data_IF_336073466693
#
_entry.id   IF_336073466693
#
_cell.length_a   1.000
_cell.length_b   1.000
_cell.length_c   1.000
_cell.angle_alpha   90.00
_cell.angle_beta   90.00
_cell.angle_gamma   90.00
#
_symmetry.space_group_name_H-M   'P 1'
#
loop_
_entity.id
_entity.type
_entity.pdbx_description
1 polymer ?
#
# COMPACT_ATOMS: atom_id res chain seq x y z
N UNK A 1 -49.60 -23.78 -35.81
CA UNK A 1 -50.61 -24.19 -35.06
C UNK A 1 -49.45 -24.71 -34.00
N UNK A 2 -49.72 -23.73 -32.77
CA UNK A 2 -48.79 -23.40 -31.74
C UNK A 2 -48.52 -24.26 -30.37
N UNK A 3 -47.76 -25.22 -29.97
CA UNK A 3 -48.11 -26.33 -29.08
C UNK A 3 -47.54 -25.43 -28.32
N UNK A 4 -48.54 -25.93 -26.95
CA UNK A 4 -48.45 -25.53 -25.88
C UNK A 4 -47.56 -25.68 -24.73
N UNK A 5 -46.55 -24.99 -24.17
CA UNK A 5 -45.69 -25.65 -23.29
C UNK A 5 -46.35 -24.95 -21.76
N UNK A 6 -46.28 -25.85 -20.48
CA UNK A 6 -47.88 -25.40 -19.54
C UNK A 6 -46.37 -24.63 -18.84
N UNK A 7 -46.84 -23.56 -18.58
CA UNK A 7 -46.74 -22.69 -16.99
C UNK A 7 -46.90 -23.71 -15.84
N UNK A 8 -45.75 -24.92 -15.61
CA UNK A 8 -45.63 -25.66 -14.03
C UNK A 8 -44.44 -24.43 -13.43
N UNK A 9 -44.94 -23.53 -12.47
CA UNK A 9 -44.69 -22.76 -11.54
C UNK A 9 -43.21 -23.46 -10.45
N UNK A 10 -42.31 -23.82 -10.90
CA UNK A 10 -41.27 -23.73 -10.15
C UNK A 10 -40.60 -22.42 -9.54
N UNK A 11 -41.49 -22.11 -8.74
CA UNK A 11 -40.52 -21.09 -8.01
C UNK A 11 -38.99 -21.48 -7.46
N UNK A 12 -38.62 -21.81 -8.34
CA UNK A 12 -37.15 -21.72 -7.63
C UNK A 12 -36.57 -20.50 -7.24
N UNK A 13 -36.98 -20.85 -5.83
CA UNK A 13 -35.97 -19.46 -5.10
C UNK A 13 -34.28 -20.33 -5.46
N UNK A 14 -33.36 -19.41 -6.41
CA UNK A 14 -32.21 -19.32 -6.57
C UNK A 14 -31.93 -18.25 -5.50
N UNK A 15 -31.35 -18.77 -4.29
CA UNK A 15 -30.90 -18.17 -3.41
C UNK A 15 -29.18 -18.39 -3.62
N UNK A 16 -29.08 -16.93 -4.49
CA UNK A 16 -27.15 -17.00 -4.45
C UNK A 16 -26.65 -16.62 -3.49
N UNK A 17 -26.29 -17.78 -2.97
CA UNK A 17 -25.60 -17.95 -1.67
C UNK A 17 -23.92 -17.25 -2.43
N UNK A 18 -24.13 -15.97 -2.41
CA UNK A 18 -23.07 -15.03 -2.05
C UNK A 18 -21.74 -15.29 -1.22
N UNK A 19 -21.42 -16.41 -1.35
CA UNK A 19 -19.74 -16.30 -0.19
C UNK A 19 -19.46 -14.65 -0.36
N UNK A 20 -19.59 -14.06 0.47
CA UNK A 20 -18.89 -12.55 0.57
C UNK A 20 -17.63 -13.88 1.06
N UNK A 21 -16.09 -13.39 -0.01
CA UNK A 21 -15.22 -14.01 -0.19
C UNK A 21 -14.28 -12.44 0.70
N UNK A 22 -13.89 -13.21 2.06
CA UNK A 22 -13.46 -11.90 2.47
C UNK A 22 -11.68 -11.23 2.09
N UNK A 23 -12.05 -10.58 1.46
CA UNK A 23 -10.59 -9.64 1.26
C UNK A 23 -9.76 -9.73 2.29
N UNK A 24 -8.37 -10.38 2.46
CA UNK A 24 -7.34 -10.18 3.04
C UNK A 24 -6.28 -9.30 2.13
N UNK A 25 -6.30 -7.92 3.04
CA UNK A 25 -5.36 -7.25 2.30
C UNK A 25 -4.10 -6.72 3.46
N UNK A 26 -2.84 -7.50 3.10
CA UNK A 26 -1.62 -7.13 4.21
C UNK A 26 -1.72 -5.73 4.25
N UNK A 27 -1.03 -5.67 5.55
CA UNK A 27 -0.21 -4.33 6.08
C UNK A 27 1.00 -4.70 6.09
N UNK A 28 1.87 -3.57 5.73
CA UNK A 28 3.33 -3.37 6.20
C UNK A 28 4.01 -2.39 6.63
N UNK A 29 4.39 -2.90 7.78
CA UNK A 29 4.75 -1.42 8.39
C UNK A 29 5.89 -1.22 8.32
N UNK A 30 7.07 -0.38 7.87
CA UNK A 30 8.20 -0.14 7.55
C UNK A 30 8.63 1.31 8.58
N UNK A 31 9.77 0.69 9.35
CA UNK A 31 10.38 2.35 9.76
C UNK A 31 10.98 2.77 9.19
N UNK A 32 11.47 3.74 9.14
CA UNK A 32 12.62 4.65 8.44
C UNK A 32 13.74 3.68 8.61
N UNK A 33 14.47 3.39 7.25
CA UNK A 33 16.38 3.00 7.61
C UNK A 33 17.20 4.09 8.47
N UNK A 34 18.40 3.65 8.69
CA UNK A 34 19.17 4.10 9.62
C UNK A 34 19.27 5.55 9.60
N UNK A 35 18.59 6.43 10.37
CA UNK A 35 19.20 8.24 10.22
C UNK A 35 20.34 8.54 11.39
N UNK A 36 21.06 9.47 10.93
CA UNK A 36 22.23 10.07 11.64
C UNK A 36 21.68 10.36 13.06
N UNK A 37 22.71 10.00 14.08
CA UNK A 37 22.49 10.70 15.48
C UNK A 37 22.02 12.37 15.68
N UNK A 38 21.67 12.74 16.60
CA UNK A 38 21.68 13.98 16.97
C UNK A 38 20.37 14.88 16.10
N UNK A 39 19.98 14.10 15.44
CA UNK A 39 18.67 14.77 14.68
C UNK A 39 19.42 15.39 13.43
N UNK A 40 19.82 15.21 12.88
CA UNK A 40 20.60 15.37 11.61
C UNK A 40 19.73 14.63 10.39
N UNK A 41 19.55 15.65 9.59
CA UNK A 41 18.42 15.19 8.48
C UNK A 41 18.89 13.81 7.40
N UNK A 42 18.13 13.66 7.19
CA UNK A 42 17.96 12.51 6.20
C UNK A 42 18.75 10.55 6.28
N UNK A 43 19.06 10.05 5.71
CA UNK A 43 19.46 8.20 5.36
C UNK A 43 21.08 8.44 5.77
N UNK A 44 21.78 7.76 6.83
CA UNK A 44 22.98 7.28 6.64
C UNK A 44 23.62 6.84 5.79
N UNK A 45 24.92 6.49 5.21
CA UNK A 45 25.28 6.17 4.33
C UNK A 45 24.81 4.45 4.48
N UNK A 46 24.99 3.65 5.59
CA UNK A 46 24.55 2.04 5.86
C UNK A 46 23.16 2.21 5.66
N UNK A 47 21.94 3.37 6.20
CA UNK A 47 20.84 3.54 5.96
C UNK A 47 20.51 3.55 4.56
N UNK A 48 20.87 4.11 3.54
CA UNK A 48 20.57 4.34 1.90
C UNK A 48 20.54 3.49 1.52
N UNK A 49 22.04 2.32 1.76
CA UNK A 49 22.04 1.24 1.23
C UNK A 49 21.19 0.37 1.47
N UNK A 50 21.04 0.32 3.43
CA UNK A 50 19.36 -0.88 3.29
C UNK A 50 18.44 -0.16 2.39
N UNK A 51 18.23 0.76 2.41
CA UNK A 51 16.67 1.29 1.24
C UNK A 51 16.89 0.92 0.10
N UNK A 52 18.06 0.66 -0.63
CA UNK A 52 18.25 0.62 -2.12
C UNK A 52 18.63 -0.96 -2.08
N UNK A 53 19.04 -1.47 -1.83
CA UNK A 53 19.31 -2.84 -1.67
C UNK A 53 18.52 -3.90 -0.92
N UNK A 54 18.19 -3.88 0.50
CA UNK A 54 17.26 -4.55 0.76
C UNK A 54 15.59 -4.90 0.79
N UNK A 55 15.15 -3.42 0.91
CA UNK A 55 13.63 -3.25 0.84
C UNK A 55 13.40 -3.57 -0.65
N UNK A 56 13.80 -2.95 -1.67
CA UNK A 56 13.36 -3.73 -2.91
C UNK A 56 13.39 -5.34 -2.55
N UNK A 57 14.09 -5.81 -2.56
CA UNK A 57 14.57 -7.12 -2.93
C UNK A 57 13.28 -7.80 -1.95
N UNK A 58 13.33 -7.75 -0.83
CA UNK A 58 12.15 -8.22 0.28
C UNK A 58 11.29 -7.80 0.07
N UNK A 59 10.65 -6.97 -0.81
CA UNK A 59 9.39 -6.62 -0.95
C UNK A 59 8.31 -6.82 -2.35
N UNK A 60 9.41 -7.05 -3.64
CA UNK A 60 9.28 -7.07 -4.97
C UNK A 60 8.38 -8.71 -5.19
N UNK A 61 8.48 -9.80 -4.01
CA UNK A 61 7.89 -11.06 -4.32
C UNK A 61 5.78 -10.79 -3.41
N UNK A 62 5.86 -9.51 -2.93
CA UNK A 62 4.85 -9.65 -1.78
C UNK A 62 3.72 -8.81 -2.69
N UNK A 63 3.35 -8.53 -3.84
CA UNK A 63 2.96 -8.18 -4.60
C UNK A 63 1.96 -6.48 -4.18
N UNK A 64 2.45 -5.76 -3.36
CA UNK A 64 2.50 -4.84 -3.01
C UNK A 64 1.51 -3.81 -4.25
N UNK A 65 0.18 -3.30 -4.14
CA UNK A 65 -0.31 -2.29 -4.62
C UNK A 65 -0.37 -0.71 -4.50
N UNK A 66 0.54 -0.34 -3.49
CA UNK A 66 0.00 0.77 -2.68
C UNK A 66 1.19 1.12 -1.70
N UNK A 67 1.84 2.63 -2.40
CA UNK A 67 3.18 2.72 -0.82
C UNK A 67 2.59 3.88 0.29
N UNK A 68 2.29 4.39 1.67
CA UNK A 68 2.09 5.22 2.05
C UNK A 68 3.50 5.80 2.91
N UNK A 69 3.57 7.07 2.46
CA UNK A 69 4.35 8.03 3.82
C UNK A 69 3.80 8.98 4.12
N UNK A 70 4.31 9.70 5.07
CA UNK A 70 4.03 10.73 5.39
C UNK A 70 3.92 12.02 4.39
N UNK A 71 3.35 13.10 4.48
CA UNK A 71 4.05 14.43 4.08
C UNK A 71 5.42 15.26 4.10
N UNK A 72 6.34 15.22 3.26
CA UNK A 72 7.56 15.84 3.99
C UNK A 72 7.45 17.42 3.72
N UNK A 73 6.03 17.99 2.91
CA UNK A 73 6.08 19.35 2.88
C UNK A 73 4.65 19.89 3.68
N UNK A 74 4.69 19.36 4.67
CA UNK A 74 2.76 19.72 5.12
C UNK A 74 3.83 20.68 6.32
N UNK A 75 4.91 21.19 6.67
CA UNK A 75 5.17 22.09 7.16
C UNK A 75 4.65 22.10 8.94
N UNK A 76 4.73 20.79 9.38
CA UNK A 76 4.55 20.31 10.73
C UNK A 76 6.21 20.11 11.34
N UNK A 77 6.18 20.10 12.45
CA UNK A 77 7.58 19.89 13.26
C UNK A 77 8.05 18.25 12.84
N UNK A 78 7.51 17.64 12.42
CA UNK A 78 7.85 16.27 11.99
C UNK A 78 8.83 16.06 10.57
N UNK A 79 8.83 17.13 9.95
CA UNK A 79 9.07 17.08 8.71
C UNK A 79 10.26 16.50 8.54
N UNK A 80 11.26 16.52 9.50
CA UNK A 80 12.55 15.42 8.95
C UNK A 80 12.23 13.70 9.25
N UNK A 81 11.57 13.57 9.69
CA UNK A 81 11.12 11.99 10.39
C UNK A 81 10.09 11.74 8.99
N UNK A 82 9.53 12.58 8.38
CA UNK A 82 8.95 12.32 6.84
C UNK A 82 9.83 12.09 5.30
N UNK A 83 10.99 13.04 5.60
CA UNK A 83 11.48 12.90 4.38
C UNK A 83 13.13 11.85 4.62
N UNK A 84 12.95 10.93 5.94
CA UNK A 84 13.58 10.05 5.81
C UNK A 84 12.60 8.72 5.50
N UNK A 85 11.60 8.46 5.93
CA UNK A 85 10.37 7.99 5.45
C UNK A 85 10.08 7.45 3.67
N UNK A 86 9.92 8.95 3.18
CA UNK A 86 10.02 8.79 1.87
C UNK A 86 11.40 8.27 1.34
N UNK A 87 12.50 9.03 1.73
CA UNK A 87 13.71 8.23 1.01
C UNK A 87 13.87 6.88 1.72
N UNK A 88 13.44 6.27 2.89
CA UNK A 88 13.25 4.64 3.19
C UNK A 88 12.84 3.92 1.97
N UNK A 89 11.31 4.36 1.41
CA UNK A 89 10.32 3.70 0.93
C UNK A 89 10.55 4.03 -1.02
N UNK A 90 10.98 5.31 -1.01
CA UNK A 90 11.47 5.61 -2.48
C UNK A 90 12.18 4.46 -3.69
N UNK A 91 13.26 3.74 -3.17
CA UNK A 91 13.88 2.73 -3.87
C UNK A 91 12.72 1.82 -4.48
N UNK A 92 12.40 1.65 -2.92
CA UNK A 92 11.37 -0.22 -3.19
C UNK A 92 10.12 0.35 -4.09
N UNK A 93 9.47 1.88 -4.27
CA UNK A 93 8.13 2.25 -4.79
C UNK A 93 9.03 2.20 -6.37
N UNK A 94 9.68 2.66 -6.78
CA UNK A 94 10.75 2.80 -8.06
C UNK A 94 10.99 1.66 -8.66
N UNK A 95 11.07 0.10 -7.59
CA UNK A 95 11.08 -0.92 -8.23
C UNK A 95 10.02 -1.47 -8.66
N UNK A 96 9.52 -1.30 -7.60
CA UNK A 96 7.38 -2.01 -8.01
C UNK A 96 7.11 -1.14 -9.03
N UNK A 97 7.26 0.09 -9.56
CA UNK A 97 6.31 1.30 -10.59
C UNK A 97 5.28 2.08 -9.92
N UNK A 98 5.69 2.18 -8.48
CA UNK A 98 4.69 2.65 -8.16
C UNK A 98 4.93 4.07 -7.14
N UNK A 99 3.98 4.87 -7.17
CA UNK A 99 4.15 6.10 -6.62
C UNK A 99 4.26 6.28 -5.46
N UNK A 100 5.26 6.76 -4.42
CA UNK A 100 4.62 7.07 -2.94
C UNK A 100 3.83 7.80 -2.41
N UNK A 101 2.79 7.66 -2.04
CA UNK A 101 1.32 8.60 -1.67
C UNK A 101 1.80 9.04 -0.10
N UNK A 102 1.87 10.28 -0.77
CA UNK A 102 2.16 11.20 0.60
C UNK A 102 0.84 12.59 1.33
N UNK A 103 -0.33 11.97 0.15
CA UNK A 103 -1.37 12.50 0.28
C UNK A 103 -2.60 11.88 1.49
N UNK A 104 -1.93 11.34 2.75
CA UNK A 104 -2.78 10.28 3.42
C UNK A 104 -3.78 11.06 4.31
N UNK A 105 -3.40 12.45 4.42
CA UNK A 105 -4.64 13.23 5.25
C UNK A 105 -5.33 14.09 4.45
N UNK A 106 -5.21 13.47 2.99
CA UNK A 106 -6.55 14.28 2.08
C UNK A 106 -7.69 13.80 1.77
N UNK A 107 -7.37 11.88 2.26
CA UNK A 107 -8.11 11.01 2.18
C UNK A 107 -8.90 10.49 3.59
N UNK A 108 -8.72 11.25 4.73
CA UNK A 108 -9.67 10.96 6.12
C UNK A 108 -10.64 12.54 5.85
N UNK A 109 -10.85 13.18 5.20
CA UNK A 109 -11.73 14.22 5.24
C UNK A 109 -13.11 13.65 4.35
#
# INVERSE_FOLDING_TARGET
>A
MVSSLVHCGVAGLYFALGTLAAVSNTIYLISNAEVPALGQPGLTPIGQKRAQTCLPALFNPLNVGLIIACDPDSGEDDIQYCQEAVATVTPTATALHLQVDTSWYAHLV
#
